data_IF_334159913626
#
_entry.id   IF_334159913626
#
_cell.length_a   1.000
_cell.length_b   1.000
_cell.length_c   1.000
_cell.angle_alpha   90.00
_cell.angle_beta   90.00
_cell.angle_gamma   90.00
#
_symmetry.space_group_name_H-M   'P 1'
#
loop_
_entity.id
_entity.type
_entity.pdbx_description
1 polymer ?
#
# COMPACT_ATOMS: atom_id res chain seq x y z
N UNK A 1 6.88 -3.20 -17.31
CA UNK A 1 7.01 -3.94 -15.89
C UNK A 1 6.82 -5.28 -16.74
N UNK A 2 7.90 -5.89 -17.62
CA UNK A 2 7.62 -7.44 -18.01
C UNK A 2 7.82 -8.59 -16.16
N UNK A 3 7.64 -9.91 -17.07
CA UNK A 3 7.32 -10.49 -16.00
C UNK A 3 7.58 -11.92 -16.16
N UNK A 4 8.28 -12.98 -15.99
CA UNK A 4 7.74 -14.30 -15.90
C UNK A 4 7.54 -15.05 -15.00
N UNK A 5 6.59 -15.83 -14.75
CA UNK A 5 6.14 -16.97 -13.67
C UNK A 5 5.55 -18.38 -14.51
N UNK A 6 5.92 -19.39 -13.40
CA UNK A 6 5.41 -20.51 -13.55
C UNK A 6 4.43 -20.67 -13.93
N UNK A 7 3.17 -19.97 -14.05
CA UNK A 7 1.98 -20.05 -14.25
C UNK A 7 1.40 -19.15 -15.73
N UNK A 8 2.35 -17.89 -15.62
CA UNK A 8 1.87 -16.97 -16.97
C UNK A 8 3.09 -16.08 -17.25
N UNK A 9 3.34 -15.72 -18.11
CA UNK A 9 3.85 -14.20 -18.68
C UNK A 9 3.06 -13.30 -18.73
N UNK A 10 3.96 -11.93 -18.27
CA UNK A 10 2.79 -10.92 -17.99
C UNK A 10 3.94 -9.80 -18.27
N UNK A 11 2.73 -8.84 -19.46
CA UNK A 11 3.61 -7.15 -18.88
C UNK A 11 2.59 -6.00 -18.72
N UNK A 12 2.65 -5.01 -17.65
CA UNK A 12 2.00 -4.13 -17.22
C UNK A 12 2.72 -2.99 -17.52
N UNK A 13 2.13 -1.91 -18.30
CA UNK A 13 2.52 -0.74 -19.01
C UNK A 13 1.64 -0.08 -18.17
N UNK A 14 2.20 0.84 -17.48
CA UNK A 14 1.44 1.94 -16.49
C UNK A 14 1.70 3.60 -17.03
N UNK A 15 1.32 4.58 -17.13
CA UNK A 15 1.47 5.95 -16.92
C UNK A 15 1.15 6.77 -15.52
N UNK A 16 1.74 7.39 -14.89
CA UNK A 16 1.91 7.97 -13.50
C UNK A 16 1.51 9.12 -13.88
N UNK A 17 0.69 10.32 -14.35
CA UNK A 17 0.37 11.63 -14.67
C UNK A 17 -0.13 12.39 -13.29
N UNK A 18 0.70 13.04 -12.66
CA UNK A 18 0.41 13.49 -10.81
C UNK A 18 -0.64 14.74 -11.60
N UNK A 19 -0.11 15.37 -12.19
CA UNK A 19 -1.43 16.71 -12.58
C UNK A 19 -2.70 16.55 -13.09
N UNK A 20 -2.68 15.11 -13.48
CA UNK A 20 -4.56 14.26 -13.58
C UNK A 20 -5.33 15.05 -13.18
N UNK A 21 -5.22 15.40 -11.40
CA UNK A 21 -6.20 15.16 -10.06
C UNK A 21 -6.51 16.94 -10.83
N UNK A 22 -5.60 17.91 -11.42
CA UNK A 22 -6.54 18.99 -11.02
C UNK A 22 -7.24 19.26 -12.42
N UNK A 23 -7.19 17.90 -13.49
CA UNK A 23 -8.49 17.35 -14.59
C UNK A 23 -9.61 16.99 -14.04
N UNK A 24 -9.57 16.44 -13.02
CA UNK A 24 -10.56 15.37 -12.52
C UNK A 24 -10.23 14.33 -13.30
N UNK A 25 -8.93 13.53 -13.87
CA UNK A 25 -8.32 12.27 -14.62
C UNK A 25 -7.75 11.49 -13.30
N UNK A 26 -8.21 10.20 -13.45
CA UNK A 26 -7.05 9.09 -12.83
C UNK A 26 -5.53 9.96 -13.10
N UNK A 27 -4.61 9.96 -11.66
CA UNK A 27 -2.92 9.94 -12.28
C UNK A 27 -2.74 8.65 -12.62
N UNK A 28 -3.20 7.51 -13.00
CA UNK A 28 -2.37 6.03 -13.45
C UNK A 28 -3.79 5.68 -14.46
N UNK A 29 -2.96 5.56 -15.13
CA UNK A 29 -3.55 4.66 -16.38
C UNK A 29 -2.72 3.25 -16.70
N UNK A 30 -3.63 2.32 -17.05
CA UNK A 30 -2.26 1.00 -17.48
C UNK A 30 -3.08 -0.53 -17.86
N UNK A 31 -2.43 -0.82 -18.81
CA UNK A 31 -3.29 -1.95 -19.47
C UNK A 31 -2.11 -3.17 -18.72
N UNK A 32 -2.21 -4.31 -18.19
CA UNK A 32 -1.77 -5.72 -18.34
C UNK A 32 -2.02 -6.59 -18.77
N UNK A 33 -1.17 -7.30 -19.74
CA UNK A 33 -1.58 -8.44 -20.77
C UNK A 33 -0.69 -9.45 -20.17
N UNK A 34 -1.40 -10.76 -20.03
CA UNK A 34 -0.58 -12.30 -19.95
C UNK A 34 -1.05 -12.83 -21.15
N UNK A 35 -0.16 -13.73 -20.86
CA UNK A 35 0.30 -15.05 -22.12
C UNK A 35 0.65 -16.53 -21.56
N UNK A 36 0.15 -17.38 -22.03
CA UNK A 36 0.51 -18.64 -21.57
C UNK A 36 2.11 -18.72 -21.84
N UNK A 37 2.37 -19.93 -20.98
CA UNK A 37 3.47 -19.85 -21.09
C UNK A 37 4.23 -20.46 -22.17
N UNK A 38 2.95 -21.12 -23.04
CA UNK A 38 3.26 -21.40 -24.47
C UNK A 38 3.39 -20.35 -25.46
N UNK A 39 3.44 -18.75 -24.99
CA UNK A 39 3.28 -17.38 -25.73
C UNK A 39 1.90 -17.11 -26.35
N UNK A 40 0.62 -17.99 -25.92
CA UNK A 40 -0.51 -17.58 -26.55
C UNK A 40 -1.23 -16.82 -25.40
N UNK A 41 -1.89 -15.41 -26.11
CA UNK A 41 -1.99 -14.45 -25.38
C UNK A 41 -3.71 -14.35 -24.57
N UNK A 42 -3.62 -14.41 -23.42
CA UNK A 42 -4.62 -15.01 -22.60
C UNK A 42 -5.73 -13.90 -22.62
N UNK A 43 -4.84 -12.95 -22.13
CA UNK A 43 -6.12 -11.40 -21.77
C UNK A 43 -5.11 -10.17 -21.66
N UNK A 44 -6.42 -9.13 -21.81
CA UNK A 44 -6.55 -7.57 -21.55
C UNK A 44 -6.87 -7.12 -20.08
N UNK A 45 -6.26 -6.76 -18.94
CA UNK A 45 -6.43 -6.34 -18.03
C UNK A 45 -6.57 -5.12 -17.60
N UNK A 46 -7.57 -4.15 -17.20
CA UNK A 46 -7.30 -2.68 -16.61
C UNK A 46 -6.47 -2.67 -15.59
N UNK A 47 -5.42 -2.08 -16.01
CA UNK A 47 -4.03 -2.07 -15.09
C UNK A 47 -4.15 -1.22 -13.88
N UNK A 48 -5.08 0.08 -13.92
CA UNK A 48 -4.88 0.73 -12.77
C UNK A 48 -5.76 0.35 -11.58
N UNK A 49 -6.74 -0.68 -12.03
CA UNK A 49 -7.38 -1.54 -10.66
C UNK A 49 -6.69 -2.88 -10.32
N UNK A 50 -6.26 -3.69 -11.24
CA UNK A 50 -5.04 -4.60 -10.95
C UNK A 50 -3.87 -3.87 -9.91
N UNK A 51 -3.32 -3.01 -10.07
CA UNK A 51 -2.43 -2.18 -9.48
C UNK A 51 -3.01 -1.72 -7.91
N UNK A 52 -4.08 -1.15 -8.25
CA UNK A 52 -4.91 -0.47 -6.50
C UNK A 52 -5.32 -1.75 -6.16
N UNK A 53 -5.61 -3.30 -6.49
CA UNK A 53 -6.06 -4.39 -5.79
C UNK A 53 -4.91 -4.94 -5.05
N UNK A 54 -3.71 -5.35 -5.78
CA UNK A 54 -2.53 -5.98 -5.62
C UNK A 54 -1.77 -5.14 -4.70
N UNK A 55 -1.67 -3.97 -4.95
CA UNK A 55 -1.10 -2.82 -3.66
C UNK A 55 -1.39 -2.64 -2.16
N UNK A 56 -3.07 -2.66 -2.64
CA UNK A 56 -3.64 -3.31 -1.34
C UNK A 56 -3.64 -4.05 -0.45
N UNK A 57 -3.28 -5.66 -1.29
CA UNK A 57 -3.44 -6.76 -0.74
C UNK A 57 -1.72 -6.94 -0.14
N UNK A 58 -0.53 -6.60 -0.64
CA UNK A 58 0.65 -6.21 -0.32
C UNK A 58 0.57 -6.11 1.03
N UNK A 59 0.03 -4.12 1.24
CA UNK A 59 0.04 -3.72 2.66
C UNK A 59 -1.20 -4.37 3.48
N UNK A 60 -2.13 -5.02 3.39
CA UNK A 60 -2.52 -6.17 4.09
C UNK A 60 -2.01 -6.87 4.71
N UNK A 61 -1.18 -7.59 3.60
CA UNK A 61 -0.13 -8.87 4.33
C UNK A 61 0.65 -8.38 5.01
N UNK A 62 1.55 -6.56 4.75
CA UNK A 62 2.28 -6.41 5.58
C UNK A 62 1.69 -6.06 6.74
N UNK A 63 0.51 -5.63 7.11
CA UNK A 63 -0.14 -5.52 8.51
C UNK A 63 -0.20 -6.68 9.13
N UNK A 64 -0.54 -7.82 8.36
CA UNK A 64 -0.92 -9.27 8.92
C UNK A 64 0.59 -9.71 9.80
N UNK A 65 1.71 -9.15 9.39
CA UNK A 65 2.97 -10.03 9.76
C UNK A 65 3.19 -9.17 10.55
N UNK A 66 3.17 -7.42 10.56
CA UNK A 66 3.74 -6.84 11.07
C UNK A 66 3.42 -6.67 12.47
N UNK A 67 1.93 -6.39 12.46
CA UNK A 67 1.11 -6.27 13.68
C UNK A 67 0.66 -7.42 14.39
N UNK A 68 -0.17 -6.81 16.08
CA UNK A 68 -0.48 -7.61 16.83
C UNK A 68 -1.97 -8.33 16.33
N UNK A 69 -2.50 -9.30 16.77
CA UNK A 69 -3.96 -9.44 16.51
C UNK A 69 -5.08 -8.59 17.11
N UNK A 70 -5.10 -7.88 18.00
CA UNK A 70 -5.52 -6.95 18.69
C UNK A 70 -5.19 -5.62 19.04
N UNK A 71 -4.46 -5.26 17.49
CA UNK A 71 -4.68 -3.72 17.19
C UNK A 71 -6.31 -3.56 16.78
N UNK A 72 -6.57 -1.99 17.55
CA UNK A 72 -7.76 -1.25 16.98
C UNK A 72 -8.39 -0.04 16.34
N UNK A 73 -6.89 0.27 15.83
CA UNK A 73 -6.99 1.54 15.56
C UNK A 73 -6.06 1.71 14.50
N UNK A 74 -6.27 2.37 13.00
CA UNK A 74 -6.00 2.79 11.76
C UNK A 74 -5.97 4.07 11.46
N UNK A 75 -5.04 4.44 11.39
CA UNK A 75 -4.76 5.92 10.43
C UNK A 75 -4.41 5.79 9.06
N UNK A 76 -4.85 6.72 8.51
CA UNK A 76 -4.57 6.64 6.76
C UNK A 76 -4.45 8.46 6.07
N UNK A 77 -3.35 8.57 6.06
CA UNK A 77 -2.81 9.86 5.09
C UNK A 77 -2.89 9.43 4.24
N UNK A 78 -3.59 10.35 3.43
CA UNK A 78 -3.43 10.21 1.80
C UNK A 78 -5.14 9.43 1.55
N UNK A 79 -6.05 9.92 1.26
CA UNK A 79 -7.66 9.56 0.63
C UNK A 79 -7.46 9.29 -0.30
N UNK A 80 -6.86 9.19 -1.26
CA UNK A 80 -6.81 8.39 -2.46
C UNK A 80 -7.27 6.97 -3.09
N UNK A 81 -7.23 6.95 -4.30
CA UNK A 81 -7.48 5.73 -4.88
C UNK A 81 -6.46 4.55 -3.71
N UNK A 82 -5.24 4.46 -4.09
CA UNK A 82 -4.15 3.62 -2.91
C UNK A 82 -4.77 3.73 -1.36
N UNK A 83 -5.32 4.68 -1.14
CA UNK A 83 -5.47 4.64 0.23
C UNK A 83 -6.63 4.37 0.75
N UNK A 84 -7.62 4.35 -0.14
CA UNK A 84 -8.88 3.37 -0.66
C UNK A 84 -8.65 1.98 0.17
N UNK A 85 -7.78 1.36 -1.29
CA UNK A 85 -7.20 0.29 -1.04
C UNK A 85 -6.71 -0.49 -0.09
N UNK A 86 -5.77 0.19 0.46
CA UNK A 86 -4.85 -0.18 1.85
C UNK A 86 -5.69 -0.12 2.57
N UNK A 87 -6.96 0.78 3.56
CA UNK A 87 -7.52 0.59 4.42
C UNK A 87 -8.67 -0.49 3.88
N UNK A 88 -9.17 -0.84 2.98
CA UNK A 88 -10.33 -1.95 2.44
C UNK A 88 -9.36 -2.79 3.00
N UNK A 89 -8.09 -3.35 2.34
CA UNK A 89 -7.48 -4.64 2.73
C UNK A 89 -6.97 -4.46 3.93
N UNK A 90 -6.74 -3.32 4.65
CA UNK A 90 -6.29 -3.46 6.18
C UNK A 90 -7.30 -3.52 7.30
N UNK A 91 -8.90 -3.93 6.52
CA UNK A 91 -9.91 -4.09 7.51
C UNK A 91 -10.35 -5.70 7.29
N UNK A 92 -9.81 -5.85 6.31
CA UNK A 92 -9.70 -7.59 5.87
C UNK A 92 -9.14 -8.63 6.74
N UNK A 93 -7.60 -7.90 7.31
CA UNK A 93 -7.04 -8.48 7.81
C UNK A 93 -7.06 -8.17 9.65
N UNK A 94 -7.50 -7.23 9.62
CA UNK A 94 -7.69 -6.59 11.41
C UNK A 94 -9.00 -5.87 12.02
N UNK A 95 -9.90 -6.32 13.03
CA UNK A 95 -10.54 -6.03 13.02
C UNK A 95 -10.52 -4.16 14.10
N UNK A 96 -10.88 -3.29 13.04
CA UNK A 96 -10.21 -1.63 13.68
C UNK A 96 -11.79 -0.91 14.18
N UNK A 97 -11.79 -0.59 15.70
CA UNK A 97 -12.54 -0.16 15.85
C UNK A 97 -13.10 1.22 15.73
N UNK A 98 -11.95 1.66 15.46
CA UNK A 98 -11.70 3.52 14.75
C UNK A 98 -10.87 3.11 13.65
N UNK A 99 -11.21 4.42 12.88
CA UNK A 99 -10.61 4.74 11.94
C UNK A 99 -10.54 6.17 11.58
N UNK A 100 -8.86 6.25 11.60
CA UNK A 100 -8.56 8.00 11.63
C UNK A 100 -8.51 8.62 10.20
N UNK A 101 -8.74 9.72 9.59
CA UNK A 101 -8.54 10.09 8.26
C UNK A 101 -8.13 11.33 8.44
N UNK A 102 -6.79 11.38 7.22
CA UNK A 102 -6.12 12.62 7.15
C UNK A 102 -5.86 13.12 5.75
N UNK A 103 -6.51 13.68 5.26
CA UNK A 103 -6.05 14.53 4.02
C UNK A 103 -5.74 16.02 3.70
N UNK A 104 -5.51 16.67 2.92
CA UNK A 104 -5.37 18.22 2.63
C UNK A 104 -6.39 18.76 3.30
N UNK A 105 -6.81 19.90 4.08
CA UNK A 105 -7.68 20.30 5.30
C UNK A 105 -8.85 20.57 4.67
N UNK A 106 -9.18 21.21 3.15
CA UNK A 106 -10.37 21.18 2.14
C UNK A 106 -10.82 19.80 1.46
N UNK A 107 -10.39 19.00 2.06
CA UNK A 107 -11.19 17.88 0.92
C UNK A 107 -11.94 16.89 2.12
N UNK A 108 -13.38 17.34 1.39
CA UNK A 108 -14.38 16.38 1.87
C UNK A 108 -14.09 14.97 1.87
N UNK A 109 -14.50 14.05 2.99
CA UNK A 109 -14.41 12.55 3.06
C UNK A 109 -15.13 11.97 3.05
N UNK A 110 -16.35 12.69 3.30
CA UNK A 110 -18.04 12.08 3.30
C UNK A 110 -18.10 10.81 2.39
N UNK A 111 -17.17 10.93 1.16
CA UNK A 111 -18.06 10.29 0.26
C UNK A 111 -16.55 8.76 -0.14
N UNK A 112 -15.40 9.26 0.21
CA UNK A 112 -14.74 8.22 0.59
C UNK A 112 -15.30 7.14 1.78
N UNK A 113 -15.47 7.75 3.08
CA UNK A 113 -16.39 7.23 4.28
C UNK A 113 -17.39 6.22 3.88
N UNK A 114 -18.47 6.60 3.09
CA UNK A 114 -19.47 6.37 2.92
C UNK A 114 -19.37 4.74 1.79
N UNK A 115 -18.29 5.34 0.64
CA UNK A 115 -17.73 3.93 -0.18
C UNK A 115 -17.43 3.25 0.42
N UNK A 116 -16.45 3.22 1.35
CA UNK A 116 -15.24 2.07 2.25
C UNK A 116 -16.47 1.61 3.11
N UNK A 117 -17.12 1.95 3.78
CA UNK A 117 -18.39 1.83 4.80
C UNK A 117 -19.18 1.01 3.99
N UNK A 118 -19.80 1.05 2.51
CA UNK A 118 -20.54 0.01 1.44
C UNK A 118 -19.73 -0.63 1.45
N UNK A 119 -18.49 -1.28 0.94
CA UNK A 119 -18.09 -2.27 0.26
C UNK A 119 -17.25 -3.29 1.66
N UNK A 120 -17.26 -2.47 3.05
CA UNK A 120 -16.91 -3.31 4.06
C UNK A 120 -18.42 -4.04 4.23
N UNK A 121 -19.36 -3.38 4.41
CA UNK A 121 -20.24 -4.82 4.15
C UNK A 121 -20.70 -5.12 3.32
N UNK A 122 -20.39 -5.31 2.16
CA UNK A 122 -20.68 -6.06 1.04
C UNK A 122 -19.63 -7.37 1.29
N UNK A 123 -18.53 -6.70 1.29
CA UNK A 123 -17.12 -8.48 2.00
C UNK A 123 -17.69 -8.56 2.84
N UNK A 124 -18.27 -8.84 3.85
CA UNK A 124 -19.01 -9.12 5.18
C UNK A 124 -18.04 -9.02 6.19
N UNK A 125 -17.27 -7.64 6.54
CA UNK A 125 -16.29 -6.89 7.33
C UNK A 125 -17.21 -6.54 8.22
N UNK A 126 -17.92 -7.11 9.11
CA UNK A 126 -19.30 -6.90 10.06
C UNK A 126 -18.48 -6.15 11.51
N UNK A 127 -18.13 -5.24 11.59
CA UNK A 127 -17.97 -4.31 13.26
C UNK A 127 -18.09 -2.83 12.60
N UNK A 128 -18.93 -2.59 13.91
CA UNK A 128 -19.20 -1.36 14.60
C UNK A 128 -17.14 -0.25 13.93
N UNK A 129 -17.57 0.37 13.17
CA UNK A 129 -16.60 1.33 12.73
C UNK A 129 -16.88 2.78 13.15
N UNK A 130 -15.71 2.91 13.97
CA UNK A 130 -15.82 4.81 13.91
C UNK A 130 -14.98 6.02 13.09
N UNK A 131 -15.38 6.91 12.60
CA UNK A 131 -14.75 7.02 11.76
C UNK A 131 -14.14 8.58 12.11
N UNK A 132 -13.27 9.16 11.96
CA UNK A 132 -12.62 10.12 12.65
C UNK A 132 -11.76 11.01 11.46
N UNK A 133 -12.51 12.04 11.00
CA UNK A 133 -11.97 13.06 10.27
C UNK A 133 -10.86 14.31 10.86
N UNK A 134 -9.70 14.12 11.14
CA UNK A 134 -8.19 14.63 11.30
C UNK A 134 -8.25 15.64 11.04
N UNK A 135 -8.03 17.03 11.92
CA UNK A 135 -7.69 18.12 11.09
C UNK A 135 -6.07 18.23 11.13
N UNK A 136 -5.14 16.88 11.75
CA UNK A 136 -3.64 17.56 11.36
C UNK A 136 -3.59 15.59 11.16
N UNK A 137 -2.30 15.60 10.53
CA UNK A 137 -1.59 14.43 10.22
C UNK A 137 -0.81 13.91 11.69
N UNK A 138 -0.81 14.26 13.07
CA UNK A 138 -0.24 14.86 14.11
C UNK A 138 -1.28 13.29 14.90
N UNK A 139 -2.67 14.39 14.70
CA UNK A 139 -3.61 13.40 15.26
C UNK A 139 -3.88 11.92 14.69
N UNK A 140 -3.73 11.86 13.45
CA UNK A 140 -3.68 10.58 13.01
C UNK A 140 -2.59 9.91 13.83
N UNK A 141 -1.45 10.07 13.78
CA UNK A 141 -0.53 9.45 14.25
C UNK A 141 -0.59 9.55 16.01
N UNK A 142 -1.17 10.12 16.24
CA UNK A 142 -1.28 9.73 17.99
C UNK A 142 -2.22 9.09 18.51
N UNK A 143 -3.26 8.74 17.61
CA UNK A 143 -4.74 8.13 17.97
C UNK A 143 -4.39 6.68 17.21
N UNK A 144 -3.37 6.57 16.35
CA UNK A 144 -3.42 4.86 15.47
C UNK A 144 -2.52 4.12 15.91
N UNK A 145 -2.74 2.40 16.20
CA UNK A 145 -1.59 1.74 15.98
C UNK A 145 -0.85 1.54 14.71
N UNK A 146 -1.82 1.55 14.01
CA UNK A 146 -1.57 1.35 12.58
C UNK A 146 -1.30 2.42 12.00
N UNK A 147 -0.13 2.81 11.05
CA UNK A 147 -0.88 4.32 10.33
C UNK A 147 -0.51 3.82 8.46
N UNK A 148 -1.18 4.00 7.99
CA UNK A 148 -1.06 4.17 6.28
C UNK A 148 -0.86 5.25 5.77
N UNK A 149 0.11 5.37 4.77
CA UNK A 149 0.46 6.78 3.83
C UNK A 149 0.68 6.02 2.86
N UNK A 150 -0.29 7.17 1.99
CA UNK A 150 -0.27 6.88 0.61
C UNK A 150 -1.10 8.07 0.00
N UNK A 151 0.19 9.05 -0.12
CA UNK A 151 0.43 10.46 -0.54
C UNK A 151 0.87 10.78 -1.98
N UNK A 152 1.10 11.55 -2.64
CA UNK A 152 1.58 11.90 -3.61
C UNK A 152 3.01 13.30 -3.01
N UNK A 153 2.95 13.09 -2.28
CA UNK A 153 3.81 14.43 -1.47
C UNK A 153 5.42 13.88 -1.83
N UNK A 154 6.13 15.11 -2.00
CA UNK A 154 7.77 14.73 -1.66
C UNK A 154 8.60 15.19 -1.17
N UNK A 155 7.86 15.54 0.30
CA UNK A 155 7.95 15.54 1.59
C UNK A 155 6.76 15.41 2.69
N UNK A 156 7.97 14.81 4.13
CA UNK A 156 7.39 13.96 4.92
C UNK A 156 6.26 14.58 5.53
N UNK A 157 5.02 13.29 5.39
CA UNK A 157 3.76 14.11 5.89
C UNK A 157 3.26 13.75 6.96
N UNK A 158 4.11 13.20 7.94
CA UNK A 158 4.21 12.64 9.20
C UNK A 158 4.64 13.49 10.18
N UNK A 159 4.08 13.73 11.53
CA UNK A 159 5.21 14.74 12.60
C UNK A 159 6.36 14.16 12.22
N UNK A 160 7.71 15.26 12.82
CA UNK A 160 8.61 14.71 12.93
C UNK A 160 9.20 14.92 14.75
N UNK A 161 8.75 13.91 15.54
CA UNK A 161 8.50 13.92 16.54
C UNK A 161 8.88 12.18 17.15
N UNK A 162 10.32 11.85 17.15
CA UNK A 162 10.51 10.16 17.44
C UNK A 162 9.45 9.26 18.36
N UNK A 163 8.74 10.42 19.30
CA UNK A 163 8.22 9.53 20.76
C UNK A 163 6.99 9.06 19.64
N UNK A 164 6.50 9.53 19.41
CA UNK A 164 4.88 9.33 18.24
C UNK A 164 4.57 8.07 17.68
N UNK A 165 6.22 7.40 17.26
CA UNK A 165 6.47 6.24 17.06
C UNK A 165 6.52 4.83 17.54
N UNK A 166 6.90 4.96 18.99
CA UNK A 166 6.73 3.78 19.71
C UNK A 166 5.57 2.70 19.67
N UNK A 167 5.92 1.72 19.38
CA UNK A 167 4.68 0.36 19.43
C UNK A 167 3.63 1.12 18.42
N UNK A 168 4.21 1.29 17.34
CA UNK A 168 3.35 1.85 15.83
C UNK A 168 3.81 1.08 14.49
N UNK A 169 2.96 0.23 13.69
CA UNK A 169 3.02 0.14 12.46
C UNK A 169 3.13 0.88 11.21
N UNK A 170 4.00 1.32 10.67
CA UNK A 170 4.09 2.26 9.68
C UNK A 170 3.59 1.91 7.72
N UNK A 171 2.73 1.95 7.05
CA UNK A 171 2.47 1.03 5.87
C UNK A 171 2.75 1.81 4.87
N UNK A 172 4.17 2.24 4.41
CA UNK A 172 4.42 2.94 3.88
C UNK A 172 4.21 3.12 1.75
N UNK A 173 3.32 3.93 1.16
CA UNK A 173 3.03 3.59 0.24
C UNK A 173 3.31 4.27 -1.23
N UNK A 174 2.89 5.57 -0.66
CA UNK A 174 3.29 6.87 -1.43
C UNK A 174 4.65 6.83 -2.26
N UNK A 175 5.54 6.84 -1.74
CA UNK A 175 7.00 7.76 -2.33
C UNK A 175 7.65 6.54 -3.09
N UNK A 176 7.24 6.47 -4.53
CA UNK A 176 7.93 5.27 -5.55
C UNK A 176 9.28 6.15 -6.58
N UNK A 177 9.86 7.41 -5.92
CA UNK A 177 10.73 8.41 -6.20
C UNK A 177 12.03 8.34 -5.27
N UNK A 178 13.17 8.78 -6.26
CA UNK A 178 14.16 8.46 -5.04
C UNK A 178 14.32 9.74 -4.74
N UNK A 179 13.24 10.80 -5.06
CA UNK A 179 13.58 12.34 -4.43
C UNK A 179 11.98 12.66 -3.74
N UNK A 180 10.89 11.27 -3.72
CA UNK A 180 9.75 11.58 -2.42
C UNK A 180 10.04 10.83 -1.24
N UNK A 181 9.67 11.55 -0.59
CA UNK A 181 9.61 10.86 0.68
C UNK A 181 8.52 11.77 1.65
N UNK A 182 7.42 10.45 2.26
CA UNK A 182 6.29 10.51 3.11
C UNK A 182 6.75 10.51 4.85
N UNK A 183 7.61 9.75 5.17
CA UNK A 183 8.38 9.65 6.39
C UNK A 183 9.42 10.94 6.90
N UNK A 184 9.20 10.96 8.07
CA UNK A 184 10.30 12.20 8.24
C UNK A 184 11.51 11.30 9.08
N UNK A 185 12.24 12.63 9.26
CA UNK A 185 13.67 11.22 9.80
C UNK A 185 13.37 10.54 11.17
N UNK A 186 12.31 10.92 12.26
CA UNK A 186 12.05 10.64 13.26
C UNK A 186 11.59 9.36 13.81
N UNK A 187 11.45 8.97 12.36
CA UNK A 187 10.78 7.17 12.16
C UNK A 187 11.81 6.39 12.61
N UNK A 188 13.23 6.83 11.96
CA UNK A 188 13.99 5.99 12.13
C UNK A 188 14.90 6.00 13.23
N UNK A 189 14.77 5.45 14.65
CA UNK A 189 15.29 5.13 15.54
C UNK A 189 15.88 3.72 16.09
N UNK A 190 16.04 3.40 16.82
CA UNK A 190 16.98 2.18 17.53
C UNK A 190 15.70 1.38 18.17
N UNK A 191 14.62 1.60 17.39
CA UNK A 191 13.16 0.89 18.29
C UNK A 191 12.40 0.48 16.92
N UNK A 192 13.21 0.55 15.66
CA UNK A 192 12.75 0.63 13.79
C UNK A 192 12.99 0.15 13.49
N UNK A 193 12.58 -1.28 13.01
CA UNK A 193 12.98 -1.83 11.70
C UNK A 193 12.14 -1.73 10.53
N UNK A 194 12.76 -1.73 9.31
CA UNK A 194 12.37 -1.33 8.29
C UNK A 194 12.30 -2.41 7.10
N UNK A 195 10.89 -2.72 6.77
CA UNK A 195 10.64 -4.09 5.98
C UNK A 195 10.48 -3.70 4.59
N UNK A 196 10.99 -4.23 3.23
CA UNK A 196 10.75 -4.33 2.07
C UNK A 196 10.19 -5.37 0.86
N UNK A 197 9.85 -5.16 0.19
CA UNK A 197 9.67 -6.53 -0.40
C UNK A 197 10.74 -6.92 -1.27
N UNK A 198 11.72 -6.62 -1.91
CA UNK A 198 12.84 -6.07 -2.64
C UNK A 198 13.99 -5.35 -2.54
N UNK A 199 15.48 -5.38 -3.04
CA UNK A 199 16.27 -4.44 -2.85
C UNK A 199 16.18 -3.13 -3.71
N UNK A 200 15.54 -2.91 -4.86
CA UNK A 200 15.33 -1.87 -5.45
C UNK A 200 14.59 -0.49 -4.86
N UNK A 201 13.71 -1.01 -3.65
CA UNK A 201 13.17 -0.28 -3.05
C UNK A 201 14.02 0.88 -2.16
N UNK A 202 15.55 0.05 -2.06
CA UNK A 202 16.78 1.20 -1.48
C UNK A 202 17.20 1.91 -2.44
N UNK A 203 16.53 2.13 -3.69
CA UNK A 203 17.32 3.15 -4.85
C UNK A 203 15.90 3.76 -5.23
N UNK A 204 14.59 3.19 -5.77
CA UNK A 204 13.57 4.10 -6.25
C UNK A 204 12.89 4.73 -4.98
N UNK A 205 12.73 4.74 -3.87
CA UNK A 205 12.34 5.41 -2.68
C UNK A 205 13.26 6.06 -1.77
N UNK A 206 12.41 7.35 -2.01
CA UNK A 206 13.33 8.18 -0.89
C UNK A 206 12.86 7.73 0.61
N UNK A 207 11.92 7.33 1.10
CA UNK A 207 11.60 6.70 1.88
C UNK A 207 13.12 6.00 2.60
N UNK A 208 13.36 5.68 1.52
CA UNK A 208 14.81 4.26 2.17
C UNK A 208 16.20 5.10 1.52
N UNK A 209 16.24 5.82 0.33
CA UNK A 209 17.42 6.17 -0.11
C UNK A 209 18.06 7.34 0.71
N UNK A 210 17.09 7.97 1.66
CA UNK A 210 17.30 9.57 2.13
C UNK A 210 18.18 9.34 3.40
N UNK A 211 17.46 8.70 4.45
CA UNK A 211 17.61 8.29 5.46
C UNK A 211 18.80 7.25 5.51
N UNK A 212 19.19 6.16 4.23
CA UNK A 212 20.75 5.87 4.14
C UNK A 212 21.28 6.94 3.56
N UNK A 213 21.45 7.49 3.41
CA UNK A 213 22.41 8.50 2.90
C UNK A 213 22.85 9.44 3.88
N UNK A 214 22.38 9.75 4.85
CA UNK A 214 22.19 10.60 5.91
C UNK A 214 22.30 9.86 7.26
N UNK A 215 22.73 8.54 7.17
CA UNK A 215 22.71 7.68 8.11
C UNK A 215 21.90 7.16 9.38
N UNK A 216 20.56 7.82 8.78
CA UNK A 216 19.58 7.75 9.90
C UNK A 216 18.97 6.56 9.56
N UNK A 217 19.08 5.76 8.57
CA UNK A 217 18.83 4.36 8.33
C UNK A 217 19.87 3.58 8.59
N UNK A 218 19.98 2.08 9.07
CA UNK A 218 21.13 1.50 8.78
C UNK A 218 20.72 0.34 8.23
N UNK A 219 21.48 0.09 6.81
CA UNK A 219 21.05 -1.55 6.35
C UNK A 219 20.75 -2.60 7.07
N UNK A 220 21.54 -2.99 8.37
CA UNK A 220 20.96 -3.73 8.78
C UNK A 220 19.86 -4.01 9.60
N UNK A 221 19.32 -2.59 9.51
CA UNK A 221 17.59 -2.34 9.96
C UNK A 221 16.80 -2.63 9.02
N UNK A 222 16.96 -3.19 7.33
CA UNK A 222 16.10 -3.49 6.26
C UNK A 222 16.13 -4.67 6.53
N UNK A 223 15.03 -5.02 6.57
CA UNK A 223 14.73 -7.08 6.08
C UNK A 223 13.45 -7.10 4.73
N UNK A 224 13.29 -8.00 4.53
CA UNK A 224 12.46 -8.73 3.78
C UNK A 224 11.19 -8.71 4.18
N UNK A 225 9.88 -8.55 4.04
CA UNK A 225 8.85 -8.77 4.87
C UNK A 225 8.43 -10.37 5.11
N UNK A 226 9.04 -11.02 4.02
CA UNK A 226 8.69 -11.97 4.20
C UNK A 226 9.53 -13.20 4.90
N UNK A 227 10.64 -12.16 5.23
CA UNK A 227 11.31 -13.32 6.44
C UNK A 227 10.80 -12.86 7.62
N UNK A 228 9.99 -12.00 8.30
CA UNK A 228 9.39 -12.47 9.43
C UNK A 228 8.43 -13.79 9.54
N UNK A 229 7.94 -14.20 8.62
CA UNK A 229 7.44 -15.65 8.97
C UNK A 229 8.64 -16.43 9.64
N UNK A 230 9.71 -16.71 9.23
CA UNK A 230 10.94 -17.51 9.35
C UNK A 230 11.53 -17.02 10.98
N UNK A 231 11.85 -15.01 10.61
CA UNK A 231 12.42 -15.05 12.04
C UNK A 231 11.52 -13.53 12.29
N UNK A 232 10.48 -14.11 13.83
CA UNK A 232 9.39 -13.06 14.29
C UNK A 232 10.66 -11.50 15.17
N UNK A 233 12.16 -12.21 15.39
CA UNK A 233 12.84 -11.36 15.99
C UNK A 233 13.72 -10.10 15.01
N UNK A 234 13.09 -9.93 13.63
CA UNK A 234 13.42 -8.73 12.91
C UNK A 234 12.15 -7.63 13.39
N UNK A 235 10.89 -7.98 13.98
CA UNK A 235 10.42 -7.15 14.41
C UNK A 235 10.61 -6.30 15.74
N UNK A 236 11.17 -4.63 15.91
CA UNK A 236 10.64 -3.88 17.02
C UNK A 236 9.59 -3.56 17.46
N UNK A 237 9.85 -2.87 18.60
CA UNK A 237 8.56 -1.69 18.76
C UNK A 237 7.87 -0.70 17.56
N UNK A 238 9.15 0.00 16.82
CA UNK A 238 8.30 0.22 15.44
C UNK A 238 8.98 -0.58 14.56
N UNK A 239 7.72 -0.79 13.36
CA UNK A 239 7.71 -1.72 12.20
C UNK A 239 7.57 -0.79 11.05
N UNK A 240 7.97 -0.60 9.94
CA UNK A 240 7.87 0.03 8.56
C UNK A 240 8.22 -0.69 7.47
N UNK A 241 6.70 -0.61 6.85
CA UNK A 241 7.06 -1.47 5.86
C UNK A 241 6.86 -0.69 4.62
N UNK A 242 8.08 -0.82 3.49
CA UNK A 242 7.90 -0.10 2.33
C UNK A 242 7.38 -0.56 1.05
N UNK A 243 6.49 -0.46 0.27
CA UNK A 243 6.31 -1.27 -1.45
C UNK A 243 6.78 0.20 -2.08
N UNK A 244 7.63 -0.13 -3.18
CA UNK A 244 7.43 0.00 -4.46
C UNK A 244 6.88 -0.53 -5.43
N UNK A 245 6.21 -1.71 -5.12
CA UNK A 245 5.60 -2.59 -6.38
C UNK A 245 6.51 -3.23 -6.51
N UNK A 246 5.80 -4.83 -7.30
CA UNK A 246 6.69 -5.81 -8.25
C UNK A 246 6.08 -6.32 -9.46
N UNK A 247 6.50 -6.53 -10.54
CA UNK A 247 5.85 -7.19 -11.01
C UNK A 247 5.11 -8.59 -11.26
N UNK A 248 5.96 -9.39 -10.23
CA UNK A 248 4.96 -10.62 -9.86
C UNK A 248 4.46 -9.96 -9.11
N UNK A 249 3.42 -9.50 -8.40
CA UNK A 249 2.19 -9.23 -8.37
C UNK A 249 1.12 -8.70 -8.64
N UNK A 250 1.44 -7.97 -10.02
CA UNK A 250 0.43 -7.83 -11.39
C UNK A 250 0.14 -9.14 -11.77
N UNK A 251 1.31 -10.10 -12.22
CA UNK A 251 1.23 -11.70 -13.09
C UNK A 251 0.24 -12.37 -11.93
N UNK A 252 0.35 -12.54 -10.72
CA UNK A 252 0.05 -13.76 -9.82
C UNK A 252 -1.41 -13.05 -9.56
N UNK A 253 -1.54 -11.52 -9.86
CA UNK A 253 -3.01 -11.27 -9.28
C UNK A 253 -3.82 -11.36 -10.57
N UNK A 254 -3.04 -10.91 -11.47
CA UNK A 254 -3.76 -10.57 -13.01
C UNK A 254 -3.74 -12.05 -13.78
N UNK A 255 -3.29 -12.84 -12.88
CA UNK A 255 -3.57 -14.63 -13.51
C UNK A 255 -5.02 -15.04 -12.52
N UNK A 256 -5.03 -14.71 -10.99
CA UNK A 256 -6.02 -15.72 -10.35
C UNK A 256 -7.33 -14.69 -10.87
N UNK A 257 -6.85 -13.45 -11.52
CA UNK A 257 -8.47 -12.50 -11.79
C UNK A 257 -8.97 -13.34 -13.15
N UNK A 258 -7.97 -13.61 -14.28
CA UNK A 258 -7.78 -14.53 -15.07
C UNK A 258 -9.25 -15.56 -15.07
N UNK A 259 -8.34 -16.21 -14.41
CA UNK A 259 -9.22 -17.90 -13.87
C UNK A 259 -9.97 -17.80 -13.38
N UNK A 260 -10.81 -16.62 -11.86
CA UNK A 260 -11.37 -16.33 -11.36
C UNK A 260 -12.82 -15.84 -12.81
N UNK A 261 -12.10 -15.26 -13.62
CA UNK A 261 -13.41 -14.16 -14.79
C UNK A 261 -13.96 -15.85 -15.45
N UNK A 262 -13.05 -16.07 -15.95
CA UNK A 262 -13.01 -17.67 -16.68
C UNK A 262 -14.25 -18.97 -16.02
N UNK A 263 -13.75 -18.90 -14.59
CA UNK A 263 -15.08 -19.73 -14.06
C UNK A 263 -15.88 -19.42 -14.00
N UNK A 264 -16.50 -18.17 -13.87
CA UNK A 264 -17.71 -17.12 -13.93
C UNK A 264 -18.26 -16.73 -15.02
N UNK A 265 -17.46 -16.93 -16.19
CA UNK A 265 -17.87 -16.34 -17.69
C UNK A 265 -18.21 -14.80 -17.68
N UNK A 266 -16.88 -14.57 -17.33
CA UNK A 266 -17.45 -13.11 -17.05
C UNK A 266 -16.08 -12.44 -18.07
N UNK A 267 -16.57 -11.46 -18.79
CA UNK A 267 -15.36 -10.55 -19.91
C UNK A 267 -16.06 -10.70 -21.37
N UNK A 268 -14.70 -10.20 -21.88
CA UNK A 268 -15.37 -9.96 -23.86
C UNK A 268 -14.26 -10.87 -24.16
N UNK A 269 -14.35 -12.00 -25.37
CA UNK A 269 -13.72 -12.76 -25.95
C UNK A 269 -13.52 -11.17 -27.28
N UNK A 270 -11.98 -11.16 -27.63
CA UNK A 270 -11.67 -10.73 -28.89
C UNK A 270 -10.42 -11.37 -29.78
N UNK A 271 -11.53 -10.93 -31.08
CA UNK A 271 -10.06 -11.66 -31.96
C UNK A 271 -9.40 -10.36 -32.08
N UNK A 272 -8.52 -11.10 -31.96
CA UNK A 272 -7.36 -10.47 -32.48
C UNK A 272 -6.35 -10.31 -33.84
#
# INVERSE_FOLDING_TARGET
MPVFSSQCLGCKVLTITPNNIYHHIPSIFGLMILFDTNGFPLCLLDGSTLTSIRTGGIGGLAIDLLTPQNVDSVGLIGCGVQGYYQLLFACSIRKFSTIYLFNFPEMDLSPFILKLSNDLLLHNIHHHIHFVVCSSSTDVVLNSQVIITATTSSKPVLPDTPLLYLDKTIIAIGSYLPTSRELPDAVFNEETSMFIEMDYAKKESGDILIPLKSNKLSEENIHYLIDVKRNKSLKRRTNIFKSVGMALYDNIVGYDLYRNAKEKNIGKELIL
#
